data_IF_714570717060
#
_entry.id   IF_714570717060
#
_cell.length_a   1.000
_cell.length_b   1.000
_cell.length_c   1.000
_cell.angle_alpha   90.00
_cell.angle_beta   90.00
_cell.angle_gamma   90.00
#
_symmetry.space_group_name_H-M   'P 1'
#
loop_
_entity.id
_entity.type
_entity.pdbx_description
1 polymer ?
#
# COMPACT_ATOMS: atom_id res chain seq x y z
N UNK A 1 -28.36 -32.44 11.43
CA UNK A 1 -27.61 -31.28 12.00
C UNK A 1 -26.40 -31.52 11.08
N UNK A 2 -26.60 -30.28 10.54
CA UNK A 2 -25.52 -29.72 9.95
C UNK A 2 -24.35 -29.04 10.62
N UNK A 3 -23.16 -28.94 10.61
CA UNK A 3 -21.80 -28.62 10.78
C UNK A 3 -21.63 -27.30 10.90
N UNK A 4 -22.22 -26.40 11.36
CA UNK A 4 -21.90 -25.10 11.30
C UNK A 4 -19.93 -25.07 11.02
N UNK A 5 -19.86 -24.85 9.88
CA UNK A 5 -18.30 -24.21 9.68
C UNK A 5 -18.25 -22.98 10.51
N UNK A 6 -17.83 -22.18 11.71
CA UNK A 6 -17.19 -21.37 12.27
C UNK A 6 -16.57 -20.30 11.23
N UNK A 7 -17.10 -19.37 10.65
CA UNK A 7 -16.53 -18.47 9.89
C UNK A 7 -15.25 -17.79 10.31
N UNK A 8 -14.27 -18.03 9.86
CA UNK A 8 -12.70 -17.35 10.52
C UNK A 8 -13.33 -15.95 11.40
N UNK A 9 -12.61 -15.06 12.68
CA UNK A 9 -13.08 -14.29 13.15
C UNK A 9 -12.80 -13.16 12.52
N UNK A 10 -13.37 -12.13 12.46
CA UNK A 10 -13.83 -10.82 11.68
C UNK A 10 -11.83 -10.43 11.03
N UNK A 11 -11.34 -10.19 12.64
CA UNK A 11 -9.86 -9.56 12.83
C UNK A 11 -8.61 -10.11 11.80
N UNK A 12 -9.41 -11.61 11.54
CA UNK A 12 -8.41 -12.70 10.75
C UNK A 12 -8.14 -12.00 9.19
N UNK A 13 -9.66 -11.72 9.16
CA UNK A 13 -9.43 -11.22 7.06
C UNK A 13 -9.10 -9.37 7.70
N UNK A 14 -8.80 -9.09 8.42
CA UNK A 14 -8.37 -7.98 8.47
C UNK A 14 -6.63 -7.70 9.02
N UNK A 15 -6.13 -8.80 9.51
CA UNK A 15 -4.86 -9.10 9.21
C UNK A 15 -4.35 -8.83 7.64
N UNK A 16 -4.94 -9.97 6.70
CA UNK A 16 -4.87 -10.05 5.30
C UNK A 16 -5.28 -8.54 4.78
N UNK A 17 -5.69 -7.79 4.95
CA UNK A 17 -6.03 -6.39 4.62
C UNK A 17 -5.16 -5.30 4.81
N UNK A 18 -4.03 -5.67 6.14
CA UNK A 18 -3.36 -4.75 6.55
C UNK A 18 -1.56 -4.83 5.39
N UNK A 19 -1.50 -3.51 5.20
CA UNK A 19 0.04 -3.76 3.89
C UNK A 19 0.95 -3.84 4.28
N UNK A 20 1.52 -4.91 5.10
CA UNK A 20 2.69 -5.35 5.19
C UNK A 20 3.75 -5.69 4.35
N UNK A 21 3.54 -6.20 3.32
CA UNK A 21 4.66 -6.12 2.29
C UNK A 21 5.45 -5.74 2.31
N UNK A 22 6.32 -5.58 1.76
CA UNK A 22 7.83 -4.87 0.87
C UNK A 22 7.58 -4.34 -0.23
N UNK A 23 6.58 -4.84 -1.15
CA UNK A 23 6.62 -3.54 -2.45
C UNK A 23 6.16 -2.34 -2.17
N UNK A 24 6.13 -1.41 -3.55
CA UNK A 24 6.05 0.34 -3.19
C UNK A 24 4.30 0.21 -3.00
N UNK A 25 3.69 -0.16 -3.61
CA UNK A 25 2.39 -0.15 -3.36
C UNK A 25 2.24 -0.49 -2.14
N UNK A 26 2.16 -1.62 -1.34
CA UNK A 26 2.47 -1.80 -0.04
C UNK A 26 2.78 -0.72 0.94
N UNK A 27 3.91 -0.06 0.69
CA UNK A 27 4.77 1.26 1.48
C UNK A 27 4.00 2.24 0.84
N UNK A 28 3.64 2.76 -0.20
CA UNK A 28 2.14 4.19 -0.37
C UNK A 28 0.78 3.63 0.20
N UNK A 29 0.63 2.01 0.70
CA UNK A 29 -0.70 1.90 1.21
C UNK A 29 -0.26 2.16 2.57
N UNK A 30 0.46 2.31 3.05
CA UNK A 30 1.03 2.02 4.51
C UNK A 30 1.02 3.54 5.26
N UNK A 31 1.66 4.67 4.48
CA UNK A 31 2.04 5.76 4.30
C UNK A 31 0.38 6.25 4.18
N UNK A 32 -0.35 6.26 3.41
CA UNK A 32 -1.70 6.81 3.64
C UNK A 32 -2.71 6.26 4.80
N UNK A 33 -2.26 4.72 5.47
CA UNK A 33 -2.79 3.80 5.92
C UNK A 33 -2.33 4.69 7.73
N UNK A 34 -0.75 5.45 7.62
CA UNK A 34 -0.33 6.22 9.00
C UNK A 34 -1.61 7.48 9.17
N UNK A 35 -1.54 7.90 8.14
CA UNK A 35 -2.25 8.98 8.47
C UNK A 35 -3.42 9.48 8.43
N UNK A 36 -4.25 8.01 8.72
CA UNK A 36 -5.56 7.58 9.05
C UNK A 36 -5.37 7.50 10.48
N UNK A 37 -4.35 6.69 10.71
CA UNK A 37 -4.35 6.14 12.38
C UNK A 37 -3.98 7.75 13.18
N UNK A 38 -2.93 8.50 12.36
CA UNK A 38 -2.34 10.22 13.30
C UNK A 38 -3.23 11.12 13.03
N UNK A 39 -4.68 10.78 13.92
CA UNK A 39 -5.99 11.74 13.88
C UNK A 39 -4.99 13.22 14.10
N UNK A 40 -4.04 13.11 15.09
CA UNK A 40 -3.37 14.50 15.67
C UNK A 40 -2.67 15.25 14.98
N UNK A 41 -1.40 14.44 14.06
CA UNK A 41 -1.13 14.85 13.16
C UNK A 41 0.93 15.17 13.85
N UNK A 42 0.95 14.81 14.72
CA UNK A 42 2.33 14.60 15.48
C UNK A 42 3.66 13.34 14.64
N UNK A 43 3.22 12.72 14.06
CA UNK A 43 3.99 11.77 13.28
C UNK A 43 4.55 10.62 14.19
N UNK A 44 3.47 10.37 15.18
CA UNK A 44 3.51 8.89 16.16
C UNK A 44 2.53 8.70 16.54
N UNK A 45 1.77 7.27 16.92
CA UNK A 45 0.82 7.09 17.15
C UNK A 45 0.88 6.05 18.41
N UNK A 46 0.16 6.80 19.72
CA UNK A 46 -0.93 6.26 20.37
C UNK A 46 -1.08 4.58 20.61
N UNK A 47 -1.12 3.95 21.56
CA UNK A 47 -2.15 2.80 21.63
C UNK A 47 -3.35 3.09 20.97
N UNK A 48 -4.37 4.14 21.81
CA UNK A 48 -5.25 4.31 21.08
C UNK A 48 -5.71 5.13 19.98
N UNK A 49 -4.90 5.69 19.18
CA UNK A 49 -4.72 5.93 18.06
C UNK A 49 -4.74 4.60 16.96
N UNK A 50 -3.80 3.62 17.13
CA UNK A 50 -3.95 2.43 16.51
C UNK A 50 -4.85 1.94 17.02
N UNK A 51 -5.99 1.77 17.93
CA UNK A 51 -6.77 0.68 18.18
C UNK A 51 -8.20 2.02 17.54
N UNK A 52 -7.99 3.41 17.22
CA UNK A 52 -9.41 4.58 16.23
C UNK A 52 -8.76 3.72 15.21
N UNK A 53 -7.59 3.71 14.54
CA UNK A 53 -7.32 3.36 13.32
C UNK A 53 -7.57 1.84 12.84
N UNK A 54 -7.43 0.81 13.51
CA UNK A 54 -7.88 -0.19 13.40
C UNK A 54 -9.81 -0.16 12.39
N UNK A 55 -10.61 0.73 13.96
CA UNK A 55 -12.37 0.49 13.83
C UNK A 55 -12.05 1.14 12.40
N UNK A 56 -11.54 2.19 11.94
CA UNK A 56 -11.86 2.39 10.87
C UNK A 56 -11.91 1.96 9.88
N UNK A 57 -10.74 1.30 9.61
CA UNK A 57 -10.23 0.23 8.56
C UNK A 57 -11.18 -1.17 8.49
N UNK A 58 -11.58 -1.30 9.70
CA UNK A 58 -12.82 -2.31 9.64
C UNK A 58 -14.35 -2.12 9.35
N UNK A 59 -13.93 -0.92 8.97
CA UNK A 59 -15.21 -0.12 8.60
C UNK A 59 -16.42 -1.19 9.33
N UNK A 60 -16.30 -1.03 10.30
CA UNK A 60 -17.43 -0.78 11.31
C UNK A 60 -18.03 0.04 11.61
N UNK A 61 -18.88 -0.02 10.57
CA UNK A 61 -20.38 0.95 10.67
C UNK A 61 -21.13 1.45 12.14
N UNK A 62 -20.52 0.74 13.13
CA UNK A 62 -21.15 0.27 14.39
C UNK A 62 -21.08 1.36 15.79
N UNK A 63 -19.93 2.66 15.26
CA UNK A 63 -19.53 3.65 15.60
C UNK A 63 -18.82 3.13 17.14
N UNK A 64 -18.81 1.80 17.52
CA UNK A 64 -18.56 1.54 18.86
C UNK A 64 -17.24 1.10 19.16
N UNK A 65 -16.48 2.14 20.39
CA UNK A 65 -15.25 1.85 20.70
C UNK A 65 -14.76 0.50 21.42
N UNK A 66 -16.28 -0.54 20.90
CA UNK A 66 -15.47 -1.68 21.61
C UNK A 66 -15.36 -2.48 20.49
N UNK A 67 -15.32 -2.45 19.43
CA UNK A 67 -15.18 -2.79 17.98
C UNK A 67 -13.91 -3.80 18.10
N UNK A 68 -13.15 -3.54 18.39
CA UNK A 68 -11.68 -4.09 18.60
C UNK A 68 -11.66 -4.91 19.97
N UNK A 69 -12.82 -4.78 20.50
CA UNK A 69 -12.45 -5.70 22.09
C UNK A 69 -11.92 -6.87 22.23
N UNK A 70 -12.70 -7.61 20.91
CA UNK A 70 -12.37 -9.65 21.01
C UNK A 70 -10.75 -9.38 20.09
N UNK A 71 -10.02 -8.55 19.86
CA UNK A 71 -8.76 -8.75 19.61
C UNK A 71 -7.74 -7.65 20.29
N UNK A 72 -8.25 -7.09 21.57
CA UNK A 72 -7.20 -5.72 21.79
C UNK A 72 -6.35 -6.42 22.41
N UNK A 73 -5.87 -7.78 23.02
CA UNK A 73 -4.77 -8.03 23.41
C UNK A 73 -3.67 -8.51 22.73
N UNK A 74 -4.15 -8.72 21.32
CA UNK A 74 -3.06 -8.80 20.17
C UNK A 74 -3.18 -7.68 19.51
N UNK A 75 -3.69 -6.32 19.41
CA UNK A 75 -3.23 -4.98 19.29
C UNK A 75 -2.29 -4.58 20.01
N UNK A 76 -2.56 -4.65 21.45
CA UNK A 76 -1.77 -4.39 22.53
C UNK A 76 -0.38 -4.76 22.36
N UNK A 77 -0.11 -6.19 21.88
CA UNK A 77 1.04 -7.02 22.31
C UNK A 77 1.98 -6.59 20.68
N UNK A 78 0.87 -6.51 19.84
CA UNK A 78 1.72 -5.81 18.34
C UNK A 78 2.21 -4.45 18.44
N UNK A 79 1.23 -3.30 19.13
CA UNK A 79 1.95 -2.34 19.75
C UNK A 79 2.95 -2.28 20.67
N UNK A 80 3.33 -2.87 21.71
CA UNK A 80 4.72 -3.35 22.45
C UNK A 80 5.78 -3.82 22.13
N UNK A 81 5.35 -4.47 21.18
CA UNK A 81 6.34 -5.10 20.17
C UNK A 81 7.56 -3.95 18.71
N UNK A 82 6.51 -3.26 18.88
CA UNK A 82 6.90 -2.18 17.64
C UNK A 82 7.42 -0.98 18.07
N UNK A 83 6.85 -0.40 19.30
CA UNK A 83 7.23 0.67 19.76
C UNK A 83 8.95 0.69 20.34
N UNK A 84 9.73 1.83 20.52
CA UNK A 84 10.62 1.89 20.35
C UNK A 84 11.71 0.52 19.46
N UNK A 85 11.55 0.09 18.79
CA UNK A 85 12.44 -1.45 17.97
C UNK A 85 13.43 -1.00 17.25
N UNK A 86 13.03 0.25 16.61
CA UNK A 86 14.59 1.13 15.90
C UNK A 86 15.65 1.59 16.66
N UNK A 87 15.10 1.53 18.09
CA UNK A 87 16.44 2.41 19.28
C UNK A 87 16.99 3.82 18.77
N UNK A 88 15.67 4.55 18.23
CA UNK A 88 15.79 5.76 17.68
C UNK A 88 14.90 6.66 18.30
N UNK A 89 14.12 6.35 19.95
CA UNK A 89 13.63 7.26 20.00
C UNK A 89 14.10 7.42 21.72
N UNK A 90 14.59 8.89 21.90
CA UNK A 90 14.48 8.91 23.48
C UNK A 90 13.10 9.44 23.84
N UNK A 91 13.33 9.27 25.50
CA UNK A 91 12.52 9.97 26.03
C UNK A 91 10.79 9.45 26.14
N UNK A 92 9.85 10.90 25.92
CA UNK A 92 8.97 10.06 26.34
C UNK A 92 8.02 9.53 24.93
N UNK A 93 8.69 9.79 23.78
CA UNK A 93 8.67 8.96 22.30
C UNK A 93 8.99 7.24 22.08
N UNK A 94 9.23 6.99 22.68
CA UNK A 94 9.77 5.51 22.92
C UNK A 94 8.42 4.66 23.53
N UNK A 95 7.66 5.01 23.89
CA UNK A 95 5.91 5.10 24.11
C UNK A 95 5.03 5.13 23.30
N UNK A 96 5.53 5.31 21.90
CA UNK A 96 4.30 5.76 20.17
C UNK A 96 5.24 4.95 19.71
N UNK A 97 4.47 4.46 18.51
CA UNK A 97 5.16 3.87 17.47
C UNK A 97 5.14 5.15 16.48
N UNK A 98 6.38 5.66 15.95
CA UNK A 98 6.94 6.27 15.01
C UNK A 98 6.46 5.85 13.34
N UNK A 99 6.76 6.60 12.44
CA UNK A 99 6.60 6.40 11.22
C UNK A 99 7.72 5.03 10.65
N UNK A 100 8.47 5.29 10.65
CA UNK A 100 9.59 4.08 10.63
C UNK A 100 9.07 2.84 11.61
N UNK A 101 8.71 2.87 12.69
CA UNK A 101 8.15 1.65 13.30
C UNK A 101 6.88 1.09 12.87
N UNK A 102 6.31 2.09 11.91
CA UNK A 102 4.69 1.47 11.44
C UNK A 102 4.26 0.48 10.72
N UNK A 103 5.37 -0.15 10.03
CA UNK A 103 5.37 -1.18 9.06
C UNK A 103 5.62 -2.24 9.99
N UNK A 104 6.03 -1.98 11.53
CA UNK A 104 6.70 -3.19 11.85
C UNK A 104 5.07 -3.41 13.09
N UNK A 105 4.58 -2.57 13.40
CA UNK A 105 3.64 -2.86 13.91
C UNK A 105 2.37 -3.38 13.12
N UNK A 106 2.39 -3.11 11.67
CA UNK A 106 1.23 -4.06 10.63
C UNK A 106 1.73 -5.39 10.66
N UNK A 107 3.30 -5.60 10.25
CA UNK A 107 3.20 -7.06 10.51
C UNK A 107 3.20 -7.68 11.96
N UNK A 108 3.22 -7.03 12.37
CA UNK A 108 2.86 -7.65 14.39
C UNK A 108 1.23 -8.22 14.77
N UNK A 109 0.88 -6.75 14.24
CA UNK A 109 -0.74 -6.98 13.99
C UNK A 109 -1.48 -7.87 13.55
N UNK A 110 -0.92 -8.52 12.19
CA UNK A 110 -1.18 -9.58 11.42
C UNK A 110 -1.08 -10.66 11.77
N UNK A 111 0.01 -10.91 12.97
CA UNK A 111 0.67 -12.28 13.43
C UNK A 111 0.02 -12.42 14.50
N UNK A 112 0.03 -11.51 15.27
CA UNK A 112 -0.93 -11.41 16.82
C UNK A 112 -2.36 -11.44 16.35
N UNK A 113 -2.90 -11.17 14.97
CA UNK A 113 -4.34 -11.89 14.95
C UNK A 113 -4.37 -13.32 14.48
N UNK A 114 -3.63 -13.76 13.76
CA UNK A 114 -3.48 -15.39 13.81
C UNK A 114 -3.30 -16.16 14.84
N UNK A 115 -2.27 -15.68 15.91
CA UNK A 115 -2.35 -16.03 17.01
C UNK A 115 -3.18 -16.32 17.62
N UNK A 116 -3.97 -15.12 17.96
CA UNK A 116 -5.37 -15.21 18.78
C UNK A 116 -6.51 -15.89 18.41
N UNK A 117 -5.98 -15.71 16.58
CA UNK A 117 -7.28 -17.11 16.41
C UNK A 117 -7.33 -18.54 16.86
N UNK A 118 -5.94 -18.78 16.93
CA UNK A 118 -5.45 -20.21 17.12
C UNK A 118 -5.71 -20.17 18.73
N UNK A 119 -5.26 -19.50 19.31
CA UNK A 119 -5.44 -19.17 20.65
C UNK A 119 -7.58 -19.37 21.49
N UNK A 120 -8.14 -18.82 20.53
CA UNK A 120 -9.38 -18.82 20.93
C UNK A 120 -10.14 -20.33 20.27
N UNK A 121 -9.28 -21.11 19.47
CA UNK A 121 -9.72 -22.60 19.36
C UNK A 121 -9.17 -23.07 20.03
N UNK A 122 -7.90 -23.06 21.36
CA UNK A 122 -7.46 -23.77 22.15
C UNK A 122 -8.65 -23.87 23.55
N UNK A 123 -8.32 -22.24 23.58
CA UNK A 123 -9.48 -21.99 24.41
C UNK A 123 -11.20 -22.47 24.38
N UNK A 124 -11.33 -23.49 24.60
CA UNK A 124 -12.63 -24.02 24.62
C UNK A 124 -13.67 -23.24 26.07
N UNK A 125 -12.96 -23.48 27.28
CA UNK A 125 -13.53 -22.75 28.32
C UNK A 125 -14.38 -20.89 27.91
N UNK A 126 -14.00 -20.41 26.51
CA UNK A 126 -13.67 -19.31 26.64
C UNK A 126 -13.67 -17.92 28.05
N UNK A 127 -12.54 -18.43 28.53
CA UNK A 127 -11.83 -17.14 29.75
C UNK A 127 -10.96 -16.96 29.09
N UNK A 128 -10.64 -17.11 28.00
CA UNK A 128 -9.30 -16.04 27.37
C UNK A 128 -8.03 -16.91 28.18
N UNK A 129 -8.27 -18.22 29.04
CA UNK A 129 -6.96 -18.67 29.53
C UNK A 129 -6.92 -20.53 28.52
N UNK A 130 -5.47 -21.01 28.99
CA UNK A 130 -5.56 -22.37 28.17
C UNK A 130 -5.31 -23.06 29.65
N UNK A 131 -5.95 -24.02 29.99
CA UNK A 131 -5.64 -24.76 30.67
C UNK A 131 -4.96 -26.39 29.75
N UNK A 132 -3.85 -26.94 30.84
CA UNK A 132 -3.27 -28.11 30.64
C UNK A 132 -3.67 -29.15 29.43
N UNK A 133 -5.38 -29.29 29.62
CA UNK A 133 -6.05 -30.31 29.49
C UNK A 133 -6.34 -30.03 27.94
N UNK A 134 -6.65 -28.38 27.72
CA UNK A 134 -7.03 -27.99 26.67
C UNK A 134 -5.73 -28.03 25.57
N UNK A 135 -4.46 -27.80 26.23
CA UNK A 135 -3.47 -27.44 25.25
C UNK A 135 -3.13 -29.11 24.71
N UNK A 136 -3.21 -29.55 25.78
CA UNK A 136 -2.59 -31.03 25.09
C UNK A 136 -4.05 -31.45 24.02
N UNK A 137 -5.03 -31.36 23.85
CA UNK A 137 -6.34 -31.94 23.31
C UNK A 137 -5.96 -30.96 21.69
N UNK A 138 -5.50 -29.78 22.44
CA UNK A 138 -5.33 -28.95 20.84
C UNK A 138 -3.97 -29.33 20.04
N UNK A 139 -3.04 -30.16 20.47
CA UNK A 139 -1.49 -30.58 20.10
C UNK A 139 -1.59 -30.85 18.69
N UNK A 140 -2.77 -31.60 17.91
CA UNK A 140 -3.15 -31.96 16.89
C UNK A 140 -3.09 -30.78 15.83
N UNK A 141 -4.14 -29.95 16.37
CA UNK A 141 -4.42 -28.97 15.38
C UNK A 141 -3.08 -27.52 15.44
N UNK A 142 -2.16 -27.74 16.87
CA UNK A 142 -0.82 -27.08 16.59
C UNK A 142 -0.05 -27.20 15.75
N UNK A 143 -0.26 -28.86 15.46
CA UNK A 143 0.54 -29.32 14.50
C UNK A 143 0.46 -28.89 12.98
N UNK A 144 -0.64 -28.80 12.54
CA UNK A 144 -1.33 -28.30 11.27
C UNK A 144 -1.22 -26.83 10.95
N UNK A 145 -0.85 -26.23 12.17
CA UNK A 145 -0.64 -24.67 12.15
C UNK A 145 0.87 -24.42 12.14
N UNK A 146 1.76 -25.93 12.14
CA UNK A 146 3.24 -26.09 12.01
C UNK A 146 3.95 -25.83 13.32
N UNK A 147 3.62 -25.73 14.56
CA UNK A 147 4.03 -26.05 15.65
C UNK A 147 3.63 -27.55 16.18
N UNK A 148 5.27 -28.21 16.66
CA UNK A 148 5.12 -29.93 16.71
C UNK A 148 5.33 -29.81 18.33
N UNK A 149 4.22 -30.07 19.18
CA UNK A 149 4.37 -30.37 20.50
C UNK A 149 4.47 -31.51 20.76
N UNK A 150 5.74 -32.25 21.39
CA UNK A 150 5.71 -33.54 21.23
C UNK A 150 5.39 -33.79 22.95
N UNK A 151 5.53 -33.24 24.02
CA UNK A 151 5.17 -33.62 25.69
C UNK A 151 4.78 -32.38 25.57
N UNK A 152 3.02 -32.32 25.49
CA UNK A 152 2.39 -31.01 26.09
C UNK A 152 2.78 -30.87 27.07
N UNK A 153 2.80 -31.49 28.86
CA UNK A 153 2.82 -31.11 30.08
C UNK A 153 4.05 -30.29 29.99
N UNK A 154 5.24 -30.73 29.55
CA UNK A 154 6.64 -30.37 29.56
C UNK A 154 6.47 -29.03 29.10
N UNK A 155 6.15 -28.51 27.84
CA UNK A 155 5.96 -27.48 26.89
C UNK A 155 4.69 -26.59 27.82
N UNK A 156 3.78 -27.06 28.07
CA UNK A 156 2.80 -26.41 28.99
C UNK A 156 3.32 -25.89 30.14
N UNK A 157 4.34 -26.05 30.73
CA UNK A 157 5.06 -25.75 31.50
C UNK A 157 6.33 -24.85 31.76
N UNK A 158 6.69 -24.80 30.05
CA UNK A 158 7.99 -23.64 29.72
C UNK A 158 6.82 -22.56 29.67
N UNK A 159 5.75 -22.89 28.77
CA UNK A 159 4.44 -21.31 28.33
C UNK A 159 4.26 -21.27 29.88
N UNK A 160 3.66 -21.43 30.47
CA UNK A 160 2.86 -20.74 31.90
C UNK A 160 4.08 -20.28 32.64
N UNK A 161 4.58 -18.93 32.91
CA UNK A 161 5.92 -18.34 33.29
C UNK A 161 5.72 -17.67 34.97
N UNK A 162 4.41 -17.56 35.02
CA UNK A 162 3.73 -16.67 35.85
C UNK A 162 3.39 -17.86 37.38
N UNK A 163 3.16 -19.37 36.64
CA UNK A 163 3.30 -20.43 37.28
C UNK A 163 1.58 -20.40 37.80
N UNK A 164 0.54 -20.01 37.19
CA UNK A 164 -0.35 -19.55 37.74
C UNK A 164 -1.40 -20.56 36.94
N UNK A 165 -0.93 -21.68 36.41
CA UNK A 165 -1.49 -23.22 36.03
C UNK A 165 -2.37 -22.89 34.94
N UNK A 166 -2.13 -21.96 34.02
CA UNK A 166 -2.93 -21.25 33.01
C UNK A 166 -2.16 -20.56 32.28
N UNK A 167 -2.33 -20.50 30.83
CA UNK A 167 -1.85 -20.02 29.98
C UNK A 167 -2.39 -18.81 29.36
N UNK A 168 -1.56 -17.54 29.52
CA UNK A 168 -2.55 -16.67 28.70
C UNK A 168 -2.33 -16.18 27.62
N UNK A 169 -2.61 -15.34 26.69
CA UNK A 169 -2.84 -15.00 25.06
C UNK A 169 -1.13 -14.96 25.30
N UNK A 170 -0.43 -13.83 25.72
CA UNK A 170 1.00 -13.17 25.52
C UNK A 170 1.96 -14.49 25.83
N UNK A 171 1.79 -15.08 26.91
CA UNK A 171 2.66 -16.21 27.51
C UNK A 171 2.35 -17.32 25.79
N UNK A 172 1.20 -17.86 25.98
CA UNK A 172 0.42 -18.10 24.17
C UNK A 172 1.76 -17.76 23.16
N UNK A 173 1.69 -16.62 22.74
CA UNK A 173 1.84 -15.87 21.87
C UNK A 173 3.27 -16.15 21.22
N UNK A 174 4.23 -15.20 22.84
CA UNK A 174 6.12 -15.17 22.87
C UNK A 174 6.19 -16.70 22.33
N UNK A 175 5.48 -17.96 22.99
CA UNK A 175 5.93 -19.80 22.73
C UNK A 175 5.87 -19.67 21.43
N UNK A 176 5.02 -19.47 20.90
CA UNK A 176 4.28 -19.80 19.01
C UNK A 176 5.51 -19.20 18.43
N UNK A 177 5.83 -17.81 18.45
CA UNK A 177 6.72 -16.70 18.01
C UNK A 177 8.18 -17.74 18.12
N UNK A 178 8.36 -17.84 19.40
CA UNK A 178 9.67 -18.98 19.95
C UNK A 178 9.93 -20.07 19.20
N UNK A 179 8.69 -21.22 18.66
CA UNK A 179 8.89 -22.36 18.01
C UNK A 179 9.03 -21.94 16.78
N UNK A 180 8.90 -21.03 15.94
CA UNK A 180 9.59 -21.18 15.04
C UNK A 180 7.90 -20.28 13.59
N UNK A 181 7.16 -19.94 14.59
CA UNK A 181 6.06 -19.33 13.66
C UNK A 181 6.92 -17.36 13.40
N UNK A 182 7.38 -17.74 12.21
CA UNK A 182 7.89 -15.90 11.36
C UNK A 182 7.10 -15.18 12.12
N UNK A 183 7.26 -13.90 12.59
CA UNK A 183 6.72 -12.62 12.01
C UNK A 183 6.71 -12.11 10.83
N UNK A 184 7.35 -12.08 10.12
CA UNK A 184 7.59 -11.79 8.64
C UNK A 184 7.38 -12.91 7.50
N UNK A 185 6.68 -13.02 6.88
CA UNK A 185 6.49 -14.03 5.41
C UNK A 185 7.18 -13.91 4.41
N UNK A 186 7.89 -12.35 4.29
CA UNK A 186 8.93 -11.81 3.18
C UNK A 186 10.15 -11.57 3.89
N UNK A 187 10.71 -10.79 2.96
CA UNK A 187 12.35 -10.64 3.33
C UNK A 187 12.19 -9.13 4.24
N UNK A 188 12.89 -9.12 5.28
CA UNK A 188 13.23 -8.11 6.15
C UNK A 188 13.56 -7.02 5.48
N UNK A 189 13.19 -5.92 5.53
CA UNK A 189 13.78 -4.58 5.04
C UNK A 189 15.12 -3.74 6.08
N UNK A 190 15.71 -3.19 5.89
CA UNK A 190 16.55 -2.51 6.54
C UNK A 190 16.18 -1.83 7.85
N UNK A 191 16.42 -2.40 8.88
CA UNK A 191 16.19 -1.63 10.02
C UNK A 191 15.27 -3.21 11.37
N UNK A 192 15.20 -4.40 10.39
CA UNK A 192 14.01 -5.26 10.62
C UNK A 192 14.81 -6.63 11.32
N UNK A 193 16.12 -6.41 11.22
CA UNK A 193 16.75 -7.64 11.68
C UNK A 193 17.31 -7.61 13.16
N UNK A 194 16.18 -6.47 13.96
CA UNK A 194 16.58 -6.30 15.48
C UNK A 194 15.15 -6.77 15.58
N UNK A 195 13.99 -7.02 14.98
CA UNK A 195 12.91 -7.73 15.00
C UNK A 195 12.27 -8.89 16.09
N UNK A 196 13.43 -9.71 15.48
CA UNK A 196 13.56 -11.05 15.84
C UNK A 196 14.04 -11.15 17.12
N UNK A 197 14.86 -10.53 17.48
CA UNK A 197 15.58 -10.66 18.93
C UNK A 197 15.29 -10.44 20.11
N UNK A 198 14.07 -9.33 20.16
CA UNK A 198 13.50 -8.35 21.37
C UNK A 198 12.25 -9.41 21.83
N UNK A 199 11.91 -10.47 20.60
CA UNK A 199 10.34 -11.45 21.43
C UNK A 199 11.29 -12.67 21.93
N UNK A 200 12.76 -13.01 21.44
CA UNK A 200 13.49 -14.21 21.95
C UNK A 200 14.21 -13.97 22.93
N UNK A 201 13.76 -13.71 24.51
CA UNK A 201 14.27 -14.12 25.62
C UNK A 201 13.89 -15.44 25.45
N UNK A 202 15.22 -16.50 25.67
CA UNK A 202 15.24 -18.28 25.47
C UNK A 202 15.38 -18.05 26.88
N UNK A 203 15.08 -19.50 27.62
CA UNK A 203 15.50 -20.30 28.60
C UNK A 203 16.82 -21.26 28.01
N UNK A 204 17.90 -20.59 28.15
CA UNK A 204 19.08 -21.54 27.80
C UNK A 204 19.96 -20.81 26.22
N UNK A 205 20.89 -20.68 26.34
CA UNK A 205 21.94 -19.94 25.03
C UNK A 205 21.67 -20.86 24.26
N UNK A 206 21.83 -22.39 24.06
CA UNK A 206 21.91 -23.81 23.35
C UNK A 206 20.63 -23.44 22.41
N UNK A 207 19.11 -23.45 23.10
CA UNK A 207 18.17 -23.61 22.36
C UNK A 207 17.97 -22.27 21.30
N UNK A 208 18.29 -21.39 22.07
CA UNK A 208 18.10 -19.90 20.97
C UNK A 208 19.32 -20.22 19.76
N UNK A 209 20.74 -20.78 20.24
CA UNK A 209 21.49 -20.75 19.05
C UNK A 209 21.21 -21.63 17.88
N UNK A 210 20.51 -22.66 17.58
CA UNK A 210 19.87 -23.43 17.15
C UNK A 210 18.82 -22.59 16.17
N UNK A 211 17.90 -21.99 16.59
CA UNK A 211 17.23 -21.80 15.82
C UNK A 211 17.29 -20.62 15.22
N UNK A 212 18.75 -19.91 15.69
CA UNK A 212 19.06 -18.71 14.53
C UNK A 212 19.63 -18.99 13.69
N UNK A 213 20.21 -20.37 13.75
CA UNK A 213 21.24 -20.84 13.15
C UNK A 213 20.21 -21.48 11.81
N UNK A 214 19.40 -22.19 12.30
CA UNK A 214 18.05 -22.79 11.40
C UNK A 214 17.51 -21.71 10.51
N UNK A 215 16.74 -19.83 11.41
CA UNK A 215 16.76 -18.63 10.57
C UNK A 215 17.68 -18.57 9.68
N UNK A 216 19.00 -18.28 10.17
CA UNK A 216 19.81 -17.88 9.26
C UNK A 216 20.44 -18.65 7.86
N UNK A 217 19.91 -19.79 8.01
CA UNK A 217 19.93 -20.75 6.53
C UNK A 217 18.47 -20.97 5.87
N UNK A 218 17.48 -20.72 6.53
CA UNK A 218 16.79 -20.20 5.95
C UNK A 218 16.58 -18.20 4.86
N UNK A 219 17.00 -17.98 5.71
CA UNK A 219 17.18 -16.75 5.07
C UNK A 219 18.29 -16.73 4.19
N UNK A 220 19.66 -17.49 4.16
CA UNK A 220 20.23 -17.66 3.12
C UNK A 220 19.59 -17.95 1.75
N UNK A 221 18.84 -19.29 2.14
CA UNK A 221 18.24 -20.09 1.18
C UNK A 221 17.08 -18.95 0.02
N UNK A 222 16.66 -17.77 0.67
CA UNK A 222 15.76 -17.49 0.27
C UNK A 222 16.17 -16.33 -0.65
N UNK A 223 17.11 -15.81 0.04
CA UNK A 223 17.98 -14.62 -1.03
C UNK A 223 19.04 -14.95 -2.04
N UNK A 224 19.24 -16.58 -1.78
CA UNK A 224 19.82 -17.38 -3.14
C UNK A 224 18.56 -17.93 -4.61
N UNK A 225 17.44 -18.12 -3.72
CA UNK A 225 16.46 -18.04 -4.74
C UNK A 225 16.48 -16.76 -5.37
N UNK A 226 16.18 -15.81 -4.72
CA UNK A 226 15.75 -14.41 -5.34
C UNK A 226 16.75 -13.94 -5.81
N UNK A 227 17.93 -14.24 -5.89
CA UNK A 227 19.14 -14.28 -6.77
C UNK A 227 18.94 -14.66 -8.31
N UNK A 228 19.01 -16.15 -8.07
CA UNK A 228 18.63 -16.64 -9.49
C UNK A 228 17.46 -16.12 -9.99
N UNK A 229 16.38 -15.69 -9.29
CA UNK A 229 15.16 -15.10 -9.99
C UNK A 229 15.34 -13.83 -10.71
N UNK A 230 16.02 -12.71 -10.42
CA UNK A 230 16.67 -11.67 -10.84
C UNK A 230 17.22 -12.08 -12.09
N UNK A 231 18.37 -12.98 -12.05
CA UNK A 231 19.06 -13.38 -12.94
C UNK A 231 18.50 -13.96 -14.32
N UNK A 232 16.84 -14.70 -13.99
CA UNK A 232 16.07 -15.21 -15.32
C UNK A 232 15.61 -14.02 -16.13
N UNK A 233 14.98 -12.97 -15.09
CA UNK A 233 14.43 -12.26 -15.31
C UNK A 233 15.19 -11.19 -16.56
N UNK A 234 16.58 -10.50 -16.03
CA UNK A 234 17.31 -9.99 -17.28
C UNK A 234 17.68 -10.73 -18.33
N UNK A 235 18.05 -11.96 -18.13
CA UNK A 235 17.79 -12.88 -19.38
C UNK A 235 16.80 -13.41 -20.30
N UNK A 236 15.99 -12.84 -19.46
CA UNK A 236 14.36 -12.91 -20.34
C UNK A 236 14.45 -11.76 -21.15
N UNK A 237 14.97 -10.61 -20.21
CA UNK A 237 14.59 -9.09 -20.96
C UNK A 237 15.80 -8.86 -22.45
N UNK A 238 16.92 -9.81 -21.89
CA UNK A 238 17.49 -9.46 -23.41
C UNK A 238 17.17 -10.60 -24.25
N UNK A 239 16.46 -11.87 -24.16
CA UNK A 239 16.08 -12.64 -25.36
C UNK A 239 14.74 -11.56 -25.77
N UNK A 240 14.29 -10.89 -24.90
CA UNK A 240 13.30 -10.09 -26.03
C UNK A 240 13.81 -8.79 -26.63
N UNK A 241 14.61 -8.44 -26.44
CA UNK A 241 15.63 -7.57 -26.73
C UNK A 241 15.76 -7.59 -28.03
N UNK A 242 16.77 -9.43 -28.18
CA UNK A 242 17.27 -10.00 -29.37
C UNK A 242 16.00 -10.21 -30.25
N UNK A 243 14.93 -10.35 -29.66
CA UNK A 243 13.76 -10.89 -30.64
C UNK A 243 12.80 -9.66 -31.24
N UNK A 244 13.18 -8.41 -30.86
CA UNK A 244 12.28 -7.37 -31.16
C UNK A 244 13.42 -6.91 -32.49
N UNK A 245 14.71 -7.05 -32.13
CA UNK A 245 15.99 -6.58 -33.27
C UNK A 245 15.71 -7.40 -34.34
N UNK A 246 15.58 -8.89 -34.33
CA UNK A 246 15.00 -10.09 -35.64
C UNK A 246 14.04 -9.12 -35.99
N UNK A 247 12.91 -8.80 -35.57
CA UNK A 247 11.65 -8.16 -35.97
C UNK A 247 11.78 -6.96 -36.39
N UNK A 248 12.58 -6.58 -36.13
CA UNK A 248 12.76 -5.00 -36.70
C UNK A 248 13.83 -5.18 -38.28
N UNK A 249 14.87 -5.97 -37.83
CA UNK A 249 15.69 -6.42 -39.38
C UNK A 249 14.79 -7.42 -40.54
N UNK A 250 14.09 -8.12 -39.89
CA UNK A 250 13.23 -8.55 -41.31
C UNK A 250 11.50 -8.06 -41.31
N UNK A 251 11.27 -6.93 -40.92
CA UNK A 251 10.66 -6.37 -41.48
C UNK A 251 10.97 -5.15 -42.22
N UNK A 252 12.11 -4.63 -41.63
CA UNK A 252 12.91 -3.49 -42.76
C UNK A 252 13.34 -4.61 -44.17
N UNK A 253 13.83 -5.90 -44.06
CA UNK A 253 13.78 -6.38 -45.32
C UNK A 253 12.61 -6.68 -46.35
N UNK A 254 11.69 -7.14 -45.67
CA UNK A 254 10.50 -7.15 -45.93
C UNK A 254 10.20 -5.43 -46.86
N UNK A 255 9.82 -4.82 -46.08
CA UNK A 255 9.89 -2.90 -46.72
C UNK A 255 10.73 -2.94 -47.96
N UNK A 256 11.94 -3.26 -47.71
CA UNK A 256 13.04 -3.28 -48.97
C UNK A 256 12.44 -4.09 -49.94
N UNK A 257 12.01 -5.58 -49.71
CA UNK A 257 11.67 -6.17 -51.21
C UNK A 257 10.37 -5.32 -51.63
N UNK A 258 9.35 -4.98 -51.00
CA UNK A 258 8.25 -4.40 -51.19
C UNK A 258 8.46 -2.90 -51.89
N UNK A 259 9.32 -2.14 -51.86
CA UNK A 259 9.71 -1.14 -52.00
C UNK A 259 10.40 -1.75 -53.44
N UNK A 260 11.22 -2.27 -53.70
CA UNK A 260 11.97 -3.03 -54.83
C UNK A 260 10.84 -3.28 -56.02
N UNK A 261 9.87 -4.12 -55.85
CA UNK A 261 8.85 -4.36 -56.89
C UNK A 261 7.91 -3.39 -57.02
N UNK A 262 7.33 -2.06 -55.82
CA UNK A 262 7.09 -0.95 -56.36
C UNK A 262 7.57 -0.21 -57.16
N UNK A 263 8.85 -0.27 -57.20
CA UNK A 263 9.30 0.28 -57.95
C UNK A 263 9.66 -0.44 -60.18
N UNK A 264 9.44 -1.55 -59.77
CA UNK A 264 9.26 -2.41 -61.11
C UNK A 264 8.15 -2.25 -61.30
N UNK A 265 7.00 -2.03 -60.64
CA UNK A 265 5.98 -1.53 -61.24
C UNK A 265 5.24 -0.25 -61.87
N UNK A 266 6.27 0.49 -61.17
CA UNK A 266 6.16 2.11 -61.48
C UNK A 266 6.79 2.09 -62.95
N UNK A 267 7.84 1.58 -62.89
CA UNK A 267 8.77 1.02 -64.03
C UNK A 267 7.80 0.80 -65.38
N UNK A 268 6.85 -0.13 -65.27
CA UNK A 268 6.33 -0.88 -65.85
C UNK A 268 5.52 0.19 -66.00
N UNK A 269 4.40 1.26 -65.06
CA UNK A 269 3.88 1.62 -65.31
C UNK A 269 3.71 3.01 -65.59
N UNK A 270 4.85 3.68 -65.75
CA UNK A 270 5.30 4.55 -66.65
C UNK A 270 5.80 4.56 -67.92
N UNK A 271 5.89 3.00 -68.81
CA UNK A 271 5.65 2.92 -70.03
C UNK A 271 4.15 2.47 -70.91
N UNK A 272 3.05 3.06 -69.83
CA UNK A 272 1.77 3.08 -70.40
C UNK A 272 0.84 4.39 -70.08
N UNK A 273 1.09 5.91 -69.52
CA UNK A 273 0.09 6.82 -68.96
C UNK A 273 0.91 7.99 -69.72
N UNK A 274 0.35 8.52 -70.49
CA UNK A 274 0.01 9.43 -70.77
C UNK A 274 -1.07 9.92 -71.01
N UNK A 275 -1.71 11.17 -69.61
CA UNK A 275 -2.31 12.05 -70.19
C UNK A 275 -3.16 12.56 -68.38
N UNK A 276 -3.03 13.98 -68.36
CA UNK A 276 -3.70 14.71 -68.08
C UNK A 276 -3.70 14.98 -66.67
N UNK A 277 -4.28 16.27 -66.02
CA UNK A 277 -3.83 17.65 -65.27
C UNK A 277 -5.32 17.70 -64.37
N UNK A 278 -5.18 18.60 -63.42
CA UNK A 278 -5.82 18.20 -62.14
C UNK A 278 -6.50 19.39 -61.68
N UNK A 279 -7.60 19.28 -60.66
CA UNK A 279 -8.10 20.03 -59.96
C UNK A 279 -8.49 20.66 -58.49
N UNK A 280 -8.73 22.07 -57.99
CA UNK A 280 -8.20 22.67 -57.16
C UNK A 280 -9.45 22.70 -55.83
N UNK A 281 -8.67 23.21 -54.77
CA UNK A 281 -8.82 22.58 -52.98
C UNK A 281 -9.76 24.39 -52.57
N UNK A 282 -11.12 23.80 -52.29
CA UNK A 282 -11.32 25.48 -51.44
C UNK A 282 -11.41 25.10 -50.11
N UNK A 283 -11.08 26.51 -49.41
CA UNK A 283 -11.04 26.33 -47.62
C UNK A 283 -12.76 27.36 -47.49
N UNK A 284 -12.64 26.42 -46.19
CA UNK A 284 -14.01 26.53 -45.53
C UNK A 284 -13.59 27.39 -44.20
N UNK A 285 -14.26 28.27 -43.73
CA UNK A 285 -14.01 29.23 -42.75
C UNK A 285 -14.24 28.22 -41.32
N UNK A 286 -14.15 27.62 -40.47
CA UNK A 286 -14.14 27.11 -39.00
C UNK A 286 -14.50 28.23 -38.23
N UNK A 287 -15.07 28.82 -37.54
CA UNK A 287 -15.77 29.13 -36.58
C UNK A 287 -14.71 28.00 -35.34
N UNK A 288 -13.92 29.76 -34.38
CA UNK A 288 -13.30 29.16 -33.73
C UNK A 288 -13.66 28.04 -32.24
N UNK A 289 -12.53 26.84 -32.47
CA UNK A 289 -12.96 26.28 -30.99
C UNK A 289 -13.10 26.95 -29.22
N UNK A 290 -12.74 27.82 -29.64
CA UNK A 290 -13.22 28.74 -27.86
C UNK A 290 -14.34 29.14 -28.48
N UNK A 291 -15.22 29.40 -29.24
CA UNK A 291 -16.52 29.60 -29.29
C UNK A 291 -17.87 28.76 -29.25
N UNK A 292 -17.07 27.72 -29.39
CA UNK A 292 -17.96 26.57 -29.28
C UNK A 292 -17.65 26.14 -27.43
N UNK A 293 -16.69 26.57 -27.23
CA UNK A 293 -16.52 25.54 -25.81
C UNK A 293 -17.21 27.24 -24.77
N UNK A 294 -17.27 28.13 -25.09
CA UNK A 294 -18.01 29.36 -24.58
C UNK A 294 -19.53 28.64 -23.84
N UNK A 295 -20.02 28.37 -25.66
CA UNK A 295 -21.61 28.18 -25.89
C UNK A 295 -21.65 26.84 -25.01
N UNK A 296 -21.04 25.80 -24.91
CA UNK A 296 -21.29 24.43 -24.25
C UNK A 296 -20.95 24.70 -22.50
N UNK A 297 -20.24 25.62 -22.36
CA UNK A 297 -20.02 26.17 -20.40
C UNK A 297 -21.23 26.53 -20.44
N UNK A 298 -21.74 27.63 -21.27
CA UNK A 298 -23.08 28.93 -20.85
C UNK A 298 -24.46 27.91 -21.16
N UNK A 299 -24.14 26.85 -21.37
CA UNK A 299 -25.42 25.56 -21.90
C UNK A 299 -25.53 24.36 -20.41
N UNK A 300 -24.31 24.30 -19.76
CA UNK A 300 -24.51 24.04 -18.29
C UNK A 300 -24.45 24.13 -17.28
N UNK A 301 -24.80 25.87 -17.59
CA UNK A 301 -25.36 26.83 -16.08
C UNK A 301 -26.37 27.45 -16.09
N UNK A 302 -27.14 27.09 -17.18
CA UNK A 302 -29.18 26.66 -17.23
C UNK A 302 -29.80 26.03 -16.22
N UNK A 303 -29.21 24.96 -15.60
CA UNK A 303 -29.47 23.52 -15.20
C UNK A 303 -28.89 23.78 -13.89
N UNK A 304 -28.97 22.23 -13.43
CA UNK A 304 -28.59 21.82 -11.70
C UNK A 304 -27.31 20.95 -12.68
N UNK A 305 -25.99 21.44 -13.22
CA UNK A 305 -24.90 20.93 -13.81
C UNK A 305 -24.30 20.32 -12.81
N UNK A 306 -23.05 19.19 -12.84
CA UNK A 306 -22.44 18.68 -12.12
C UNK A 306 -21.71 19.58 -11.28
N UNK A 307 -21.61 18.98 -9.87
CA UNK A 307 -20.97 19.55 -8.90
C UNK A 307 -19.47 20.19 -9.27
N UNK A 308 -18.72 19.09 -9.91
CA UNK A 308 -17.55 19.72 -10.30
C UNK A 308 -17.62 21.04 -11.02
N UNK A 309 -17.96 21.18 -11.94
CA UNK A 309 -18.37 22.71 -12.97
C UNK A 309 -18.61 23.76 -12.54
N UNK A 310 -19.04 23.88 -11.21
CA UNK A 310 -19.16 24.74 -10.19
C UNK A 310 -17.83 24.99 -9.37
N UNK A 311 -17.48 24.14 -9.12
CA UNK A 311 -15.64 24.48 -8.25
C UNK A 311 -14.53 24.35 -9.34
N UNK A 312 -14.39 24.07 -10.44
CA UNK A 312 -13.62 24.30 -11.44
C UNK A 312 -13.46 25.71 -11.33
N UNK A 313 -14.75 26.40 -11.82
CA UNK A 313 -14.79 28.50 -11.76
C UNK A 313 -14.35 29.04 -10.58
N UNK A 314 -14.48 28.36 -9.48
CA UNK A 314 -13.51 29.31 -7.96
C UNK A 314 -12.24 29.14 -8.25
N UNK A 315 -11.64 27.67 -8.48
CA UNK A 315 -10.02 27.87 -8.74
C UNK A 315 -9.56 29.19 -8.94
N UNK A 316 -8.48 29.35 -8.62
CA UNK A 316 -7.17 30.50 -8.84
C UNK A 316 -6.79 31.22 -10.17
N UNK A 317 -7.44 30.29 -11.20
CA UNK A 317 -6.67 30.21 -12.97
C UNK A 317 -6.22 31.38 -13.36
N UNK A 318 -6.79 32.53 -13.48
CA UNK A 318 -6.65 33.37 -14.17
C UNK A 318 -5.03 33.95 -14.18
N UNK A 319 -4.29 35.10 -14.84
CA UNK A 319 -3.19 35.40 -14.87
C UNK A 319 -2.92 36.33 -13.81
N UNK A 320 -3.78 37.12 -13.11
CA UNK A 320 -3.61 37.97 -11.92
C UNK A 320 -4.00 37.53 -10.59
N UNK A 321 -4.44 36.33 -10.80
CA UNK A 321 -4.46 35.50 -8.89
C UNK A 321 -3.62 34.52 -8.72
N UNK A 322 -2.56 35.43 -8.88
CA UNK A 322 -0.69 34.86 -8.38
C UNK A 322 -0.78 34.58 -6.63
N UNK A 323 -1.26 35.70 -6.08
CA UNK A 323 -1.43 35.50 -4.69
C UNK A 323 -2.22 34.49 -4.09
N UNK A 324 -3.17 34.30 -4.59
CA UNK A 324 -4.03 33.43 -4.68
C UNK A 324 -4.08 31.72 -4.50
N UNK A 325 -3.39 31.57 -5.83
CA UNK A 325 -2.42 30.59 -6.04
C UNK A 325 -1.02 29.85 -5.24
N UNK A 326 -0.26 30.73 -4.55
CA UNK A 326 0.88 30.51 -3.93
C UNK A 326 0.12 30.33 -2.47
N UNK A 327 -0.68 31.18 -1.82
CA UNK A 327 -1.39 30.69 -0.66
C UNK A 327 -2.13 29.47 -0.56
N UNK A 328 -2.39 28.87 -2.04
CA UNK A 328 -3.31 27.88 -1.98
C UNK A 328 -2.45 26.61 -2.29
N UNK A 329 -1.15 26.87 -2.84
CA UNK A 329 -0.11 25.44 -2.90
C UNK A 329 0.56 25.12 -1.45
N UNK A 330 0.34 26.61 -0.94
CA UNK A 330 1.16 26.27 0.72
C UNK A 330 -0.04 25.99 1.55
N UNK A 331 -1.31 25.37 1.14
CA UNK A 331 -2.04 24.75 1.81
C UNK A 331 -2.37 23.32 1.48
N UNK A 332 -1.53 23.17 0.02
CA UNK A 332 -1.89 21.99 -0.49
C UNK A 332 -0.26 21.48 0.10
N UNK A 333 0.64 22.03 0.22
CA UNK A 333 1.60 21.59 0.70
C UNK A 333 2.14 21.48 2.92
N UNK A 334 1.62 20.50 3.29
CA UNK A 334 1.01 21.44 4.52
C UNK A 334 2.64 21.19 5.38
N UNK A 335 3.73 19.98 4.43
CA UNK A 335 4.95 19.64 4.68
C UNK A 335 5.76 20.50 4.37
N UNK A 336 5.89 21.88 3.72
CA UNK A 336 6.67 23.26 3.51
C UNK A 336 7.71 22.52 2.77
N UNK A 337 7.34 21.32 1.96
CA UNK A 337 8.94 20.74 0.87
C UNK A 337 8.72 21.91 -0.26
N UNK A 338 7.56 22.88 -0.35
CA UNK A 338 7.85 23.36 -1.73
C UNK A 338 7.56 21.95 -2.89
N UNK A 339 6.83 21.26 -2.54
CA UNK A 339 6.63 20.31 -3.88
C UNK A 339 5.19 19.40 -3.09
N UNK A 340 4.50 19.37 -4.24
CA UNK A 340 2.90 19.23 -4.14
C UNK A 340 2.78 17.69 -4.61
N UNK A 341 2.41 16.29 -4.36
CA UNK A 341 1.80 15.02 -4.74
C UNK A 341 0.79 15.22 -5.49
N UNK A 342 -0.10 14.08 -6.12
CA UNK A 342 -0.83 13.93 -6.93
C UNK A 342 -1.99 13.83 -5.20
N UNK A 343 -1.77 13.12 -4.37
CA UNK A 343 -2.49 12.72 -3.34
C UNK A 343 -2.35 14.18 -2.72
N UNK A 344 -2.21 15.42 -2.41
CA UNK A 344 -1.80 16.56 -1.69
C UNK A 344 -2.71 17.07 -2.88
N UNK A 345 -2.75 17.11 -4.21
CA UNK A 345 -3.64 18.21 -4.75
C UNK A 345 -5.09 17.07 -4.40
N UNK A 346 -5.26 15.69 -4.80
CA UNK A 346 -6.72 15.51 -4.43
C UNK A 346 -7.16 15.71 -2.79
N UNK A 347 -6.25 15.77 -1.81
CA UNK A 347 -6.77 16.24 -0.62
C UNK A 347 -6.90 17.53 -0.27
N UNK A 348 -5.85 18.58 -0.89
CA UNK A 348 -5.93 20.11 -1.06
C UNK A 348 -7.67 20.36 -1.43
N UNK A 349 -7.84 19.84 -2.67
CA UNK A 349 -9.41 19.96 -3.43
C UNK A 349 -10.36 20.08 -2.66
N UNK A 350 -10.32 18.43 -1.52
CA UNK A 350 -11.33 18.73 -0.62
C UNK A 350 -11.24 19.39 0.60
N UNK A 351 -10.31 19.96 0.96
CA UNK A 351 -10.14 20.60 1.54
C UNK A 351 -10.83 22.68 1.27
N UNK A 352 -10.49 22.60 0.20
CA UNK A 352 -10.42 23.55 -0.62
C UNK A 352 -12.44 24.29 -1.02
N UNK A 353 -12.52 22.87 -1.53
CA UNK A 353 -14.48 22.72 -1.82
C UNK A 353 -14.93 22.76 -0.67
N UNK A 354 -14.54 22.01 0.48
CA UNK A 354 -15.40 22.26 2.05
C UNK A 354 -15.34 23.70 2.24
N UNK A 355 -14.41 24.63 2.21
CA UNK A 355 -13.92 25.74 2.78
C UNK A 355 -14.88 27.00 1.74
N UNK A 356 -14.68 26.55 -0.24
CA UNK A 356 -15.82 27.12 -0.70
C UNK A 356 -17.37 27.45 -0.79
N UNK A 357 -17.95 25.90 -0.09
CA UNK A 357 -19.33 25.75 0.09
C UNK A 357 -19.38 25.56 1.32
N UNK A 358 -19.16 25.27 2.23
CA UNK A 358 -19.18 25.32 3.67
C UNK A 358 -20.20 23.80 3.43
N UNK A 359 -20.26 22.94 3.09
CA UNK A 359 -21.22 21.49 2.61
C UNK A 359 -19.62 20.59 2.40
N UNK A 360 -19.64 19.09 2.75
CA UNK A 360 -18.71 17.61 2.74
C UNK A 360 -19.21 17.54 1.23
N UNK A 361 -19.57 17.96 0.23
CA UNK A 361 -19.49 17.60 -1.16
C UNK A 361 -18.18 17.50 -1.81
N UNK A 362 -17.20 17.90 -0.96
CA UNK A 362 -15.66 17.62 -1.43
C UNK A 362 -14.73 16.45 -2.12
N UNK A 363 -15.38 15.16 -0.97
CA UNK A 363 -14.99 14.00 -1.72
C UNK A 363 -15.92 13.34 -2.79
N UNK A 364 -16.93 13.55 -2.96
CA UNK A 364 -17.63 12.96 -4.32
C UNK A 364 -17.41 13.71 -5.43
N UNK A 365 -16.96 15.08 -5.09
CA UNK A 365 -16.54 16.22 -6.54
C UNK A 365 -15.34 15.88 -6.84
N UNK A 366 -13.95 15.26 -6.21
CA UNK A 366 -12.72 14.99 -6.01
C UNK A 366 -12.73 13.65 -6.51
N UNK A 367 -13.63 12.51 -6.10
CA UNK A 367 -14.22 11.26 -6.62
C UNK A 367 -14.43 11.05 -8.02
N UNK A 368 -15.02 11.91 -8.45
CA UNK A 368 -16.21 11.96 -10.20
C UNK A 368 -15.06 12.28 -10.95
N UNK A 369 -14.42 13.47 -10.12
CA UNK A 369 -13.21 14.21 -11.05
C UNK A 369 -12.06 13.76 -11.55
N UNK A 370 -11.60 12.78 -10.36
CA UNK A 370 -9.85 11.97 -10.76
C UNK A 370 -9.48 12.00 -11.82
N UNK A 371 -10.25 11.66 -12.85
CA UNK A 371 -9.39 11.51 -14.47
C UNK A 371 -8.90 12.93 -14.62
N UNK A 372 -9.77 14.02 -14.62
CA UNK A 372 -9.57 15.06 -14.78
C UNK A 372 -8.62 16.02 -13.91
N UNK A 373 -8.15 15.25 -12.61
CA UNK A 373 -6.95 15.92 -11.66
C UNK A 373 -5.78 15.55 -11.70
N UNK A 374 -5.93 14.04 -12.03
CA UNK A 374 -4.85 13.80 -13.07
C UNK A 374 -4.12 14.02 -14.06
N UNK A 375 -4.68 14.26 -14.77
CA UNK A 375 -4.69 14.45 -16.40
C UNK A 375 -3.97 16.54 -16.05
N UNK A 376 -4.63 17.18 -14.92
CA UNK A 376 -4.09 18.28 -14.77
C UNK A 376 -2.62 18.45 -14.25
N UNK A 377 -2.49 17.89 -13.19
CA UNK A 377 -1.64 17.36 -12.06
C UNK A 377 -0.45 16.63 -13.29
N UNK A 378 -0.12 16.04 -14.18
CA UNK A 378 0.55 15.55 -15.38
C UNK A 378 0.63 16.98 -15.85
N UNK A 379 0.06 17.81 -16.64
CA UNK A 379 0.25 18.82 -17.52
C UNK A 379 0.84 19.76 -16.72
N UNK A 380 0.51 20.03 -15.26
CA UNK A 380 0.93 21.21 -14.68
C UNK A 380 3.04 20.89 -14.38
N UNK A 381 2.98 19.33 -14.08
CA UNK A 381 4.45 18.69 -14.20
C UNK A 381 5.25 18.94 -15.14
N UNK A 382 4.69 18.15 -16.26
CA UNK A 382 5.55 19.15 -17.64
C UNK A 382 5.79 20.25 -17.84
N UNK A 383 4.76 21.37 -17.67
CA UNK A 383 5.53 22.37 -17.59
C UNK A 383 6.84 22.77 -16.67
N UNK A 384 6.95 22.43 -15.39
CA UNK A 384 8.07 22.38 -14.64
C UNK A 384 9.33 21.56 -15.29
N UNK A 385 9.25 21.11 -15.57
CA UNK A 385 10.12 19.60 -16.71
C UNK A 385 11.56 20.76 -17.04
N UNK A 386 11.18 21.71 -17.53
CA UNK A 386 12.54 22.50 -17.98
C UNK A 386 13.90 22.24 -17.00
N UNK A 387 13.75 21.67 -16.02
CA UNK A 387 15.08 21.97 -14.56
C UNK A 387 15.08 20.48 -14.14
N UNK A 388 16.80 20.20 -15.06
CA UNK A 388 17.18 19.35 -14.60
C UNK A 388 17.03 18.55 -13.36
N UNK A 389 16.86 17.49 -13.13
CA UNK A 389 16.54 16.69 -11.55
C UNK A 389 15.49 16.30 -11.28
N UNK A 390 15.35 15.24 -10.78
CA UNK A 390 14.27 14.01 -10.14
C UNK A 390 12.70 14.65 -9.45
N UNK A 391 11.91 16.13 -10.49
CA UNK A 391 11.20 16.02 -10.51
C UNK A 391 9.80 15.37 -11.17
N UNK A 392 10.31 13.99 -11.53
CA UNK A 392 9.17 13.11 -12.44
C UNK A 392 7.72 12.98 -11.30
N UNK A 393 7.36 13.08 -10.52
CA UNK A 393 6.65 12.70 -9.33
C UNK A 393 5.63 13.83 -8.64
N UNK A 394 6.19 15.23 -8.51
CA UNK A 394 5.69 16.60 -8.24
C UNK A 394 5.13 18.07 -8.79
N UNK A 395 4.70 18.63 -8.32
CA UNK A 395 4.66 20.14 -9.13
C UNK A 395 5.09 21.15 -7.75
N UNK A 396 5.81 21.38 -8.20
CA UNK A 396 6.71 22.92 -7.93
C UNK A 396 5.86 24.13 -7.93
N UNK A 397 6.12 25.29 -6.87
CA UNK A 397 5.99 26.54 -6.89
C UNK A 397 5.67 27.53 -7.67
#
# INVERSE_FOLDING_TARGET
MQVAHASAPPWLALGRLLPAGTDEKAKHARKELFDVFDVNFNDILSLAEVDKGLIHVFKLASGDSHATQSCKAAILRAFQAAKDCTGETDGEAKNYVSRSEFRLLIVYLRRYFELLAMFKVIDTGSDQRVGPGEFAKATPKLREWGLVVRDPAKEFKKIDRNGGQQVLFDEFAGWALRKGLELVDDEPEEGEEQLIDDHMYVNSDEEAKEMMERRAARMSAKADAKLRAVERAANAAKARELAIRIARENAAAERASAQARAEAAKAARKATVTAKKPSTREAGAAESGAERRAAAMAAIEEGDGPLWVRYAKSLPASPEAKRERKELFDRFDPNHNGYISLAEVERGLIHYIANVTADDTGSEVVKYSKPAITRAFMAAKDVSANTEGENEHYVTR
#
